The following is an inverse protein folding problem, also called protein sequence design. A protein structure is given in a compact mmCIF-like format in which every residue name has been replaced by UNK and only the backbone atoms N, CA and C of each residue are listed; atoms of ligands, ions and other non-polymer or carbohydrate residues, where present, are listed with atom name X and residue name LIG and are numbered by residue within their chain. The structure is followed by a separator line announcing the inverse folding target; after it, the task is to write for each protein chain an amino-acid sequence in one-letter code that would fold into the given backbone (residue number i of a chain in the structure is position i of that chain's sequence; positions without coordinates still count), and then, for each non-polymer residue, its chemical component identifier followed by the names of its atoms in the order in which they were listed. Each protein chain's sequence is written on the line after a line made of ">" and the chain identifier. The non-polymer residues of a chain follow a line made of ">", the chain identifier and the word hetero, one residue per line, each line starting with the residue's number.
data_IF_035386899588
#
_entry.id   IF_035386899588
#
_cell.length_a   1.000
_cell.length_b   1.000
_cell.length_c   1.000
_cell.angle_alpha   90.00
_cell.angle_beta   90.00
_cell.angle_gamma   90.00
#
_symmetry.space_group_name_H-M   'P 1'
#
loop_
_entity.id
_entity.type
_entity.pdbx_description
1 polymer ?
#
# COMPACT_ATOMS: atom_id res chain seq x y z
N UNK A 1 -19.64 -12.29 -8.64
CA UNK A 1 -18.28 -11.65 -7.52
C UNK A 1 -17.30 -10.74 -8.37
N UNK A 2 -17.19 -10.56 -9.24
CA UNK A 2 -16.06 -10.28 -10.41
C UNK A 2 -16.17 -9.52 -11.54
N UNK A 3 -17.78 -9.84 -11.93
CA UNK A 3 -18.03 -9.33 -13.14
C UNK A 3 -17.78 -7.88 -14.09
N UNK A 4 -17.70 -6.55 -12.64
CA UNK A 4 -16.91 -5.82 -13.17
C UNK A 4 -15.46 -5.52 -13.67
N UNK A 5 -15.04 -6.78 -13.22
CA UNK A 5 -13.27 -6.69 -13.81
C UNK A 5 -13.16 -8.46 -14.56
N UNK A 6 -13.93 -8.52 -14.87
CA UNK A 6 -14.33 -9.76 -16.11
C UNK A 6 -13.55 -9.61 -17.35
N UNK A 7 -12.62 -10.40 -18.05
CA UNK A 7 -12.10 -10.31 -18.78
C UNK A 7 -10.87 -9.22 -18.97
N UNK A 8 -10.69 -7.97 -17.87
CA UNK A 8 -9.59 -7.29 -17.51
C UNK A 8 -8.62 -7.58 -17.01
N UNK A 9 -8.69 -8.25 -15.95
CA UNK A 9 -7.14 -9.03 -15.25
C UNK A 9 -8.05 -10.09 -14.55
N UNK A 10 -6.63 -10.77 -14.16
CA UNK A 10 -6.87 -12.54 -13.32
C UNK A 10 -7.25 -12.07 -11.77
N UNK A 11 -8.47 -12.08 -11.30
CA UNK A 11 -8.89 -12.24 -9.77
C UNK A 11 -8.02 -13.21 -9.20
N UNK A 12 -7.19 -13.00 -8.28
CA UNK A 12 -6.76 -14.23 -7.53
C UNK A 12 -7.65 -13.72 -5.91
N UNK A 13 -7.81 -14.76 -5.26
CA UNK A 13 -8.99 -14.44 -4.09
C UNK A 13 -7.81 -15.27 -2.83
N UNK A 14 -7.66 -14.54 -1.59
CA UNK A 14 -7.01 -15.32 -0.64
C UNK A 14 -8.07 -16.48 -0.42
N UNK A 15 -7.84 -17.51 -0.23
CA UNK A 15 -8.22 -19.04 0.29
C UNK A 15 -8.56 -18.84 1.36
N UNK A 16 -9.80 -19.56 2.04
CA UNK A 16 -10.89 -19.53 3.11
C UNK A 16 -9.54 -20.35 3.96
N UNK A 17 -9.19 -19.82 5.22
CA UNK A 17 -8.42 -19.83 6.14
C UNK A 17 -6.48 -19.94 6.18
N UNK A 18 -6.70 -19.03 4.85
CA UNK A 18 -5.14 -18.95 4.50
C UNK A 18 -4.66 -17.71 4.79
N UNK A 19 -5.36 -16.51 5.75
CA UNK A 19 -5.10 -15.14 6.02
C UNK A 19 -3.26 -14.89 6.30
N UNK A 20 -2.38 -15.89 6.26
CA UNK A 20 -1.18 -14.90 6.33
C UNK A 20 -1.30 -14.97 4.77
N UNK A 21 -1.17 -15.23 3.79
CA UNK A 21 -1.22 -14.80 2.44
C UNK A 21 -1.52 -13.03 2.35
N UNK A 22 -2.41 -12.52 3.29
CA UNK A 22 -2.58 -11.39 3.31
C UNK A 22 -1.71 -9.74 3.80
N UNK A 23 -0.47 -11.08 4.25
CA UNK A 23 0.40 -9.95 5.45
C UNK A 23 1.42 -8.94 5.31
N UNK A 24 1.34 -8.86 3.59
CA UNK A 24 2.12 -7.68 3.00
C UNK A 24 1.05 -6.27 3.36
N UNK A 25 -0.27 -6.61 2.90
CA UNK A 25 -1.22 -5.76 2.51
C UNK A 25 -1.96 -4.72 4.13
N UNK A 26 -1.76 -6.00 5.04
CA UNK A 26 -1.73 -5.95 6.66
C UNK A 26 -0.82 -5.33 7.58
N UNK A 27 0.51 -5.32 6.95
CA UNK A 27 1.78 -4.76 7.53
C UNK A 27 1.38 -3.21 6.74
N UNK A 28 1.15 -3.07 5.86
CA UNK A 28 0.74 -1.77 5.21
C UNK A 28 -0.02 -0.77 6.06
N UNK A 29 -1.57 -1.44 5.78
CA UNK A 29 -2.50 -0.73 6.74
C UNK A 29 -2.40 -0.43 7.86
N UNK A 30 -1.92 -1.58 8.78
CA UNK A 30 -1.44 -1.42 10.07
C UNK A 30 -0.21 -0.14 10.31
N UNK A 31 0.62 0.48 9.36
CA UNK A 31 1.83 0.97 9.02
C UNK A 31 0.88 2.80 8.82
N UNK A 32 0.18 2.88 7.93
CA UNK A 32 -0.65 4.15 7.72
C UNK A 32 -1.54 4.27 8.74
N UNK A 33 -2.05 3.11 9.39
CA UNK A 33 -2.94 3.64 10.90
C UNK A 33 -2.07 4.67 11.71
N UNK A 34 -1.16 3.55 11.65
CA UNK A 34 -0.42 4.43 13.26
C UNK A 34 0.56 5.31 13.00
N UNK A 35 1.01 5.76 11.74
CA UNK A 35 2.35 6.80 11.26
C UNK A 35 1.09 8.07 10.47
N UNK A 36 -0.20 7.70 10.07
CA UNK A 36 -0.59 9.09 9.10
C UNK A 36 -2.23 9.16 9.98
N UNK A 37 -2.56 7.86 10.28
CA UNK A 37 -4.13 8.56 10.68
C UNK A 37 -4.48 8.83 12.02
N UNK A 38 -4.16 8.07 12.51
CA UNK A 38 -4.19 7.93 14.36
C UNK A 38 -3.27 9.19 14.92
N UNK A 39 -2.12 10.41 13.90
CA UNK A 39 -1.33 11.06 14.64
C UNK A 39 -2.17 12.24 14.03
N UNK A 40 -2.92 12.84 13.15
CA UNK A 40 -3.74 13.47 12.53
C UNK A 40 -5.44 13.90 12.65
N UNK A 41 -5.74 14.92 12.86
CA UNK A 41 -6.97 15.48 13.19
C UNK A 41 -7.45 15.96 11.71
N UNK A 42 -8.57 15.38 11.15
CA UNK A 42 -8.87 15.82 9.97
C UNK A 42 -10.32 16.85 9.85
N UNK A 43 -9.90 18.20 9.23
CA UNK A 43 -11.06 19.26 9.21
C UNK A 43 -12.19 18.97 8.04
N UNK A 44 -11.32 18.35 7.25
CA UNK A 44 -12.03 17.85 5.69
C UNK A 44 -11.75 17.25 5.07
N UNK A 45 -12.49 16.45 4.27
CA UNK A 45 -12.03 15.56 3.38
C UNK A 45 -11.51 15.92 2.26
N UNK A 46 -10.93 17.57 1.67
CA UNK A 46 -10.10 17.98 0.83
C UNK A 46 -8.33 17.88 2.04
N UNK A 47 -8.41 18.30 3.28
CA UNK A 47 -7.41 18.13 3.89
C UNK A 47 -6.66 16.89 4.03
N UNK A 48 -8.05 15.73 4.56
CA UNK A 48 -7.79 14.30 4.56
C UNK A 48 -6.64 13.87 3.63
N UNK A 49 -7.87 14.04 1.99
CA UNK A 49 -6.74 13.65 1.00
C UNK A 49 -5.70 14.42 0.77
N UNK A 50 -5.12 15.52 0.89
CA UNK A 50 -3.53 15.53 1.20
C UNK A 50 -2.49 15.42 1.82
N UNK A 51 -3.17 15.27 2.93
CA UNK A 51 -2.08 14.72 4.13
C UNK A 51 -1.94 12.93 3.83
N UNK A 52 -3.08 12.70 3.22
CA UNK A 52 -2.63 10.60 2.91
C UNK A 52 -1.75 10.61 1.96
N UNK A 53 -2.45 11.98 0.72
CA UNK A 53 -1.20 11.88 -0.42
C UNK A 53 -0.13 12.06 -0.13
N UNK A 54 0.28 12.73 0.36
CA UNK A 54 1.90 13.27 1.07
C UNK A 54 2.48 11.98 1.87
N UNK A 55 1.72 11.73 2.74
CA UNK A 55 2.09 10.43 3.34
C UNK A 55 2.87 9.59 2.80
N UNK A 56 1.65 8.92 1.31
CA UNK A 56 1.77 8.04 0.51
C UNK A 56 2.93 8.50 -0.46
N UNK A 57 3.23 9.70 -0.49
CA UNK A 57 4.05 10.15 -1.29
C UNK A 57 5.39 9.72 -0.73
N UNK A 58 5.72 10.18 0.67
CA UNK A 58 7.14 10.22 1.38
C UNK A 58 7.10 8.36 1.58
N UNK A 59 6.58 7.64 1.76
CA UNK A 59 6.46 6.53 1.82
C UNK A 59 7.01 5.40 0.84
N UNK A 60 6.37 6.00 -0.31
CA UNK A 60 6.86 5.42 -1.65
C UNK A 60 7.93 5.92 -2.40
N UNK A 61 8.59 6.96 -2.16
CA UNK A 61 9.43 7.57 -2.44
C UNK A 61 10.78 8.24 -2.05
N UNK A 62 10.37 8.19 -0.62
CA UNK A 62 11.52 8.66 0.42
C UNK A 62 11.77 7.36 1.37
N UNK A 63 10.83 6.82 1.86
CA UNK A 63 11.60 5.62 3.18
C UNK A 63 12.02 4.41 2.49
N UNK A 64 13.20 4.11 3.16
CA UNK A 64 13.94 2.92 2.71
C UNK A 64 13.59 1.74 3.36
N UNK A 65 13.33 0.78 2.67
CA UNK A 65 12.75 -0.38 3.50
C UNK A 65 13.71 -1.88 3.34
N UNK A 66 14.18 -2.36 4.44
CA UNK A 66 15.23 -3.12 4.88
C UNK A 66 14.72 -4.73 4.08
N UNK A 67 13.97 -4.90 3.49
CA UNK A 67 13.03 -6.17 2.90
C UNK A 67 13.56 -5.67 1.19
N UNK A 68 13.90 -4.22 1.02
CA UNK A 68 13.82 -3.49 -0.35
C UNK A 68 15.84 -3.28 -0.62
N UNK A 69 16.33 -3.87 -0.05
CA UNK A 69 18.16 -3.73 0.01
C UNK A 69 18.05 -2.09 0.48
N UNK A 70 17.37 -1.66 1.02
CA UNK A 70 17.33 -0.26 1.76
C UNK A 70 16.93 0.61 1.05
N UNK A 71 16.64 0.45 -0.35
CA UNK A 71 15.60 1.04 -1.63
C UNK A 71 14.29 1.81 -0.97
N UNK A 72 13.88 3.03 -1.32
CA UNK A 72 12.36 3.08 -1.67
C UNK A 72 11.24 1.97 -2.51
N UNK A 73 10.14 2.27 -1.90
CA UNK A 73 9.32 1.20 -3.02
C UNK A 73 9.27 1.44 -4.51
N UNK A 74 9.04 2.77 -4.76
CA UNK A 74 9.38 3.41 -6.21
C UNK A 74 10.85 3.32 -6.93
N UNK A 75 11.74 3.28 -6.39
CA UNK A 75 13.02 2.95 -6.45
C UNK A 75 13.38 1.21 -7.21
N UNK A 76 12.68 0.32 -6.12
CA UNK A 76 12.73 -0.91 -5.83
C UNK A 76 12.18 -1.44 -7.31
N UNK A 77 10.50 -1.06 -7.53
CA UNK A 77 9.98 -1.23 -8.06
C UNK A 77 10.61 -0.83 -9.62
N UNK A 78 11.26 0.32 -9.69
CA UNK A 78 11.72 0.53 -11.30
C UNK A 78 12.89 -0.54 -11.40
N UNK A 79 13.58 -1.01 -10.56
CA UNK A 79 14.14 -1.61 -11.26
C UNK A 79 13.80 -3.25 -11.71
N UNK A 80 12.53 -3.53 -10.81
CA UNK A 80 11.43 -4.71 -11.39
C UNK A 80 11.38 -5.11 -12.83
N UNK A 81 12.03 -5.65 -13.09
CA UNK A 81 12.14 -6.14 -14.14
C UNK A 81 10.35 -7.35 -14.76
N UNK A 82 9.62 -6.89 -14.54
CA UNK A 82 8.46 -8.08 -14.49
C UNK A 82 8.13 -8.71 -15.80
N UNK A 83 8.91 -10.06 -16.12
CA UNK A 83 8.82 -10.54 -17.33
C UNK A 83 6.98 -11.19 -16.65
#
# INVERSE_FOLDING_TARGET
>A
MGDWASGQVGLHFIPPGEPWRNGYVESFNSRIRDECLNINSFWSLAQARVVISDWKHDYNHQRRHSSLGYQAPARYAATCIHR
#
